data_IF_534902556792
#
_entry.id   IF_534902556792
#
_cell.length_a   1.000
_cell.length_b   1.000
_cell.length_c   1.000
_cell.angle_alpha   90.00
_cell.angle_beta   90.00
_cell.angle_gamma   90.00
#
_symmetry.space_group_name_H-M   'P 1'
#
loop_
_entity.id
_entity.type
_entity.pdbx_description
1 polymer ?
#
# COMPACT_ATOMS: atom_id res chain seq x y z
N UNK A 1 -2.61 -6.49 -5.70
CA UNK A 1 -2.60 -7.56 -5.17
C UNK A 1 -1.20 -7.57 -4.77
N UNK A 2 -0.91 -7.72 -3.54
CA UNK A 2 0.62 -8.09 -3.18
C UNK A 2 0.17 -9.26 -1.87
N UNK A 3 0.63 -10.25 -2.17
CA UNK A 3 0.05 -11.37 -1.36
C UNK A 3 1.79 -11.66 -0.70
N UNK A 4 2.09 -10.78 0.49
CA UNK A 4 3.16 -10.74 1.08
C UNK A 4 3.95 -11.68 1.81
N UNK A 5 3.30 -12.48 2.28
CA UNK A 5 3.73 -13.87 3.49
C UNK A 5 2.41 -14.76 2.70
N UNK A 6 2.84 -16.01 3.10
CA UNK A 6 1.99 -16.96 3.10
C UNK A 6 0.78 -16.84 3.58
N UNK A 7 0.42 -16.04 4.32
CA UNK A 7 -0.11 -15.94 5.68
C UNK A 7 -1.84 -14.38 5.78
N UNK A 8 -1.12 -13.53 4.82
CA UNK A 8 -1.87 -12.33 4.89
C UNK A 8 -1.96 -11.79 3.26
N UNK A 9 -3.03 -11.11 3.04
CA UNK A 9 -2.99 -10.71 1.59
C UNK A 9 -3.15 -9.15 1.67
N UNK A 10 -2.13 -8.35 1.08
CA UNK A 10 -1.89 -7.21 1.40
C UNK A 10 -2.60 -6.27 -0.07
N UNK A 11 -3.30 -5.45 0.10
CA UNK A 11 -4.40 -4.96 -1.01
C UNK A 11 -3.98 -3.35 -1.35
N UNK A 12 -3.30 -3.34 -2.90
CA UNK A 12 -2.99 -1.61 -2.55
C UNK A 12 -3.72 -1.36 -4.13
N UNK A 13 -4.04 -0.49 -4.05
CA UNK A 13 -4.80 0.25 -5.72
C UNK A 13 -3.81 0.99 -6.41
N UNK A 14 -3.52 1.17 -7.21
CA UNK A 14 -2.91 1.74 -8.61
C UNK A 14 -3.69 2.84 -9.54
N UNK A 15 -3.36 3.88 -9.62
CA UNK A 15 -4.41 4.92 -10.64
C UNK A 15 -3.50 5.04 -11.85
N UNK A 16 -3.28 5.16 -13.17
CA UNK A 16 -3.04 5.31 -14.25
C UNK A 16 -1.72 5.34 -13.58
N UNK A 17 -0.72 4.51 -13.21
CA UNK A 17 0.45 4.13 -13.14
C UNK A 17 0.62 4.72 -11.50
N UNK A 18 -0.09 5.21 -10.68
CA UNK A 18 0.53 5.97 -9.60
C UNK A 18 -0.11 5.05 -8.13
N UNK A 19 0.76 4.70 -7.43
CA UNK A 19 0.51 4.29 -5.99
C UNK A 19 -0.86 4.92 -5.76
N UNK A 20 -2.00 4.59 -5.26
CA UNK A 20 -2.99 5.78 -4.09
C UNK A 20 -2.17 5.99 -2.76
N UNK A 21 -2.17 7.14 -2.63
CA UNK A 21 -1.78 7.74 -0.78
C UNK A 21 -2.97 7.47 -0.18
N UNK A 22 -3.10 7.18 0.89
CA UNK A 22 -4.02 7.77 2.07
C UNK A 22 -3.91 9.15 2.37
N UNK A 23 -4.97 9.26 2.25
CA UNK A 23 -5.40 11.06 2.50
C UNK A 23 -5.33 10.76 3.95
N UNK A 24 -5.57 10.34 5.35
CA UNK A 24 -5.58 10.42 6.57
C UNK A 24 -4.54 9.45 7.14
N UNK A 25 -3.81 9.26 6.15
CA UNK A 25 -2.24 8.25 6.89
C UNK A 25 -2.67 6.98 7.15
N UNK A 26 -1.68 6.16 7.30
CA UNK A 26 -1.75 4.82 7.25
C UNK A 26 -2.83 4.13 8.47
N UNK A 27 -3.31 3.64 8.00
CA UNK A 27 -4.57 2.61 9.17
C UNK A 27 -3.67 1.44 9.57
N UNK A 28 -3.36 1.69 10.84
CA UNK A 28 -2.44 0.06 11.59
C UNK A 28 -4.28 0.05 12.64
N UNK A 29 -4.72 -1.41 12.43
CA UNK A 29 -6.16 -1.92 12.88
C UNK A 29 -7.14 -0.52 12.66
N UNK A 30 -7.56 -0.15 13.83
CA UNK A 30 -8.71 0.93 14.02
C UNK A 30 -8.14 2.17 13.83
N UNK A 31 -6.51 2.13 14.03
CA UNK A 31 -6.08 3.50 14.50
C UNK A 31 -5.58 4.48 13.14
N UNK A 32 -5.36 5.43 12.50
CA UNK A 32 -5.09 6.25 11.77
C UNK A 32 -3.89 6.85 12.06
N UNK A 33 -2.72 6.45 11.65
CA UNK A 33 -1.22 7.43 11.53
C UNK A 33 -0.83 8.63 10.81
N UNK A 34 -0.58 9.41 11.26
CA UNK A 34 0.01 11.05 10.17
C UNK A 34 0.47 10.91 9.72
N UNK A 35 1.17 9.22 9.63
CA UNK A 35 2.08 9.56 8.23
C UNK A 35 1.22 9.15 6.62
N UNK A 36 1.94 10.19 5.87
CA UNK A 36 1.41 9.63 4.75
C UNK A 36 2.41 8.37 3.95
N UNK A 37 1.82 7.26 3.71
CA UNK A 37 1.39 6.22 3.01
C UNK A 37 0.68 5.93 1.72
N UNK A 38 1.29 5.02 1.34
CA UNK A 38 0.25 4.19 0.43
C UNK A 38 -0.87 3.59 1.19
N UNK A 39 -2.06 3.71 0.66
CA UNK A 39 -3.42 3.26 0.45
C UNK A 39 -3.42 1.50 0.47
N UNK A 40 -2.69 0.76 1.48
CA UNK A 40 -2.34 -0.50 1.29
C UNK A 40 -3.65 -0.92 2.48
N UNK A 41 -4.54 -2.26 2.43
CA UNK A 41 -5.08 -3.13 3.11
C UNK A 41 -5.23 -4.30 3.36
N UNK A 42 -4.35 -4.50 4.69
CA UNK A 42 -3.89 -6.46 4.75
C UNK A 42 -5.38 -7.18 4.81
N UNK A 43 -5.69 -8.01 4.85
CA UNK A 43 -6.64 -8.86 5.15
C UNK A 43 -5.84 -10.27 5.71
N UNK A 44 -6.83 -10.82 6.76
CA UNK A 44 -6.33 -12.04 7.62
C UNK A 44 -6.72 -13.67 6.84
N UNK A 45 -6.19 -13.15 5.43
CA UNK A 45 -6.52 -15.08 3.92
C UNK A 45 -5.04 -14.82 3.62
N UNK A 46 -4.81 -15.52 3.59
CA UNK A 46 -3.63 -16.45 2.90
C UNK A 46 -3.70 -17.68 2.81
N UNK A 47 -2.10 -17.95 2.06
CA UNK A 47 -2.47 -19.73 1.99
C UNK A 47 -2.20 -20.81 2.67
N UNK A 48 -1.58 -20.29 3.90
CA UNK A 48 -1.76 -21.01 5.20
C UNK A 48 -2.34 -20.62 6.47
N UNK A 49 -3.85 -20.11 5.94
CA UNK A 49 -4.92 -20.03 6.87
C UNK A 49 -5.43 -20.81 7.48
N UNK A 50 -6.04 -20.86 8.54
CA UNK A 50 -6.58 -22.01 8.74
C UNK A 50 -7.94 -22.74 7.84
N UNK A 51 -8.36 -23.30 7.03
CA UNK A 51 -9.94 -24.02 6.78
C UNK A 51 -10.66 -24.44 8.04
N UNK A 52 -11.46 -24.23 9.06
CA UNK A 52 -13.02 -24.91 9.07
C UNK A 52 -14.43 -24.70 8.48
N UNK A 53 -15.11 -25.52 9.13
CA UNK A 53 -16.06 -26.12 9.12
C UNK A 53 -17.14 -25.57 10.04
N UNK A 54 -17.57 -24.47 9.79
CA UNK A 54 -18.70 -24.06 10.65
C UNK A 54 -20.14 -24.38 10.24
N UNK A 55 -20.64 -24.96 10.96
CA UNK A 55 -22.51 -24.85 11.12
C UNK A 55 -23.56 -23.86 11.50
N UNK A 56 -24.09 -23.13 10.64
CA UNK A 56 -24.49 -21.94 11.09
C UNK A 56 -26.15 -22.22 12.33
N UNK A 57 -26.69 -21.46 12.58
CA UNK A 57 -28.18 -21.60 13.36
C UNK A 57 -29.08 -22.78 12.34
N UNK A 58 -28.93 -22.55 11.11
CA UNK A 58 -29.56 -22.97 10.29
C UNK A 58 -29.73 -24.37 9.78
N UNK A 59 -28.92 -24.78 10.37
CA UNK A 59 -28.07 -26.16 9.99
C UNK A 59 -27.38 -26.73 8.33
N UNK A 60 -27.09 -24.57 8.08
CA UNK A 60 -26.65 -24.91 6.48
C UNK A 60 -24.87 -24.97 7.42
N UNK A 61 -23.66 -25.78 6.81
CA UNK A 61 -22.22 -25.75 6.87
C UNK A 61 -21.74 -25.10 5.84
N UNK A 62 -20.51 -24.55 6.45
CA UNK A 62 -20.21 -23.37 5.51
C UNK A 62 -18.64 -23.41 5.77
N UNK A 63 -17.54 -23.11 4.43
CA UNK A 63 -16.14 -23.02 4.96
C UNK A 63 -16.03 -21.50 5.35
N UNK A 64 -14.88 -21.74 6.45
CA UNK A 64 -14.33 -20.32 6.75
C UNK A 64 -12.57 -20.80 7.13
N UNK A 65 -12.38 -19.46 6.25
CA UNK A 65 -11.25 -19.46 6.26
C UNK A 65 -10.49 -18.51 7.19
N UNK A 66 -8.98 -18.69 8.15
CA UNK A 66 -8.64 -17.90 9.19
C UNK A 66 -9.43 -17.22 10.40
N UNK A 67 -9.43 -16.63 10.92
CA UNK A 67 -7.94 -15.54 11.10
C UNK A 67 -6.80 -16.54 11.94
N UNK A 68 -7.10 -17.54 12.25
CA UNK A 68 -5.96 -18.60 12.98
C UNK A 68 -4.92 -18.80 12.21
N UNK A 69 -3.78 -19.25 12.24
CA UNK A 69 -2.73 -20.04 11.41
C UNK A 69 -2.25 -21.24 12.33
N UNK A 70 -1.92 -22.76 11.96
CA UNK A 70 -1.43 -23.57 12.09
C UNK A 70 -0.05 -24.06 11.40
N UNK A 71 0.73 -23.57 11.32
CA UNK A 71 1.84 -23.76 10.71
C UNK A 71 1.75 -23.66 9.21
N UNK A 72 2.60 -24.20 8.50
CA UNK A 72 2.47 -24.30 7.05
C UNK A 72 1.63 -25.41 6.69
N UNK A 73 1.00 -24.80 5.28
CA UNK A 73 0.66 -25.35 4.44
C UNK A 73 0.57 -27.57 5.08
N UNK A 74 -0.43 -28.25 4.79
CA UNK A 74 -0.85 -29.33 5.27
C UNK A 74 -0.04 -30.07 4.57
N UNK A 75 0.22 -29.67 2.86
CA UNK A 75 1.00 -30.87 1.97
C UNK A 75 2.70 -29.85 2.14
N UNK A 76 2.45 -29.03 2.96
CA UNK A 76 3.75 -28.93 3.22
C UNK A 76 4.50 -29.28 4.92
N UNK A 77 3.72 -30.35 5.56
CA UNK A 77 4.29 -30.21 6.72
C UNK A 77 3.49 -29.99 7.90
N UNK A 78 2.63 -29.36 7.54
CA UNK A 78 1.62 -28.51 8.72
C UNK A 78 0.66 -29.67 9.12
N UNK A 79 -0.20 -29.12 10.24
CA UNK A 79 -1.23 -29.95 10.62
C UNK A 79 -2.91 -29.62 10.25
N UNK A 80 -2.82 -28.63 9.78
CA UNK A 80 -4.35 -27.92 9.33
C UNK A 80 -4.31 -28.02 7.69
N UNK A 81 -5.72 -28.39 7.47
CA UNK A 81 -6.34 -27.76 6.05
C UNK A 81 -6.10 -26.00 5.94
N UNK A 82 -5.35 -25.63 4.78
CA UNK A 82 -4.72 -24.47 4.32
C UNK A 82 -5.81 -24.55 2.56
N UNK A 83 -5.63 -22.78 1.95
CA UNK A 83 -6.35 -22.71 0.87
C UNK A 83 -4.77 -23.37 -0.31
N UNK A 84 -3.87 -23.31 0.05
CA UNK A 84 -2.58 -23.98 -0.44
C UNK A 84 -3.43 -25.52 -0.94
N UNK A 85 -3.64 -26.10 0.30
CA UNK A 85 -3.53 -27.39 0.03
C UNK A 85 -4.89 -27.51 -0.91
N UNK A 86 -5.79 -27.27 -1.37
CA UNK A 86 -7.06 -26.75 -2.43
C UNK A 86 -6.34 -26.42 -3.21
N UNK A 87 -5.93 -25.65 -3.67
CA UNK A 87 -5.28 -24.87 -4.90
C UNK A 87 -4.08 -26.53 -5.08
N UNK A 88 -3.50 -26.52 -4.52
CA UNK A 88 -2.65 -27.92 -4.95
C UNK A 88 -3.57 -28.98 -5.39
N UNK A 89 -4.85 -29.56 -4.87
CA UNK A 89 -5.43 -30.27 -5.33
C UNK A 89 -6.09 -30.14 -6.74
N UNK A 90 -6.37 -28.56 -6.99
CA UNK A 90 -6.60 -28.48 -8.16
C UNK A 90 -5.60 -28.23 -9.71
N UNK A 91 -4.05 -28.87 -8.94
CA UNK A 91 -3.33 -28.49 -10.11
C UNK A 91 -2.76 -27.22 -10.30
N UNK A 92 -3.21 -26.07 -9.61
CA UNK A 92 -2.81 -24.65 -9.85
C UNK A 92 -2.12 -23.96 -9.04
N UNK A 93 -1.20 -24.86 -8.28
CA UNK A 93 0.26 -24.55 -7.68
C UNK A 93 1.30 -25.88 -7.42
N UNK A 94 2.07 -25.75 -7.82
CA UNK A 94 2.93 -27.14 -7.90
C UNK A 94 4.34 -26.98 -6.34
N UNK A 95 3.22 -27.40 -5.25
CA UNK A 95 4.16 -26.73 -3.68
C UNK A 95 3.34 -28.31 -2.82
N UNK A 96 4.69 -28.50 -2.43
CA UNK A 96 3.63 -29.90 -1.17
C UNK A 96 3.82 -30.86 -1.67
N UNK A 97 3.57 -31.73 -0.84
CA UNK A 97 3.52 -33.25 -1.00
C UNK A 97 1.52 -33.66 -1.81
N UNK A 98 1.20 -33.49 -2.96
CA UNK A 98 -0.04 -33.78 -3.77
C UNK A 98 -1.20 -35.10 -2.71
N UNK A 99 -0.42 -35.98 -2.20
CA UNK A 99 -2.05 -36.80 -1.59
C UNK A 99 -1.87 -36.18 -0.27
N UNK A 100 -0.73 -35.11 0.47
CA UNK A 100 -1.52 -34.80 1.48
C UNK A 100 -2.29 -33.70 1.47
N UNK A 101 -1.85 -33.37 0.38
CA UNK A 101 -3.10 -32.53 -0.21
C UNK A 101 -4.71 -32.84 -0.24
N UNK A 102 -4.56 -33.78 -0.72
CA UNK A 102 -6.17 -34.32 -1.05
C UNK A 102 -6.25 -34.89 0.25
N UNK A 103 -6.01 -35.33 1.22
CA UNK A 103 -5.88 -35.99 2.55
C UNK A 103 -6.30 -34.47 3.41
N UNK A 104 -5.90 -33.42 3.42
CA UNK A 104 -6.34 -32.24 4.02
C UNK A 104 -7.54 -31.79 3.99
N UNK A 105 -7.94 -31.83 2.36
CA UNK A 105 -9.72 -31.32 1.54
C UNK A 105 -10.17 -32.47 1.84
N UNK A 106 -9.97 -33.81 2.16
CA UNK A 106 -10.52 -34.89 2.18
C UNK A 106 -11.44 -34.23 3.80
N UNK A 107 -10.46 -34.24 4.29
CA UNK A 107 -11.14 -33.92 6.20
C UNK A 107 -12.21 -32.92 5.67
N UNK A 108 -12.04 -32.10 5.02
CA UNK A 108 -12.84 -30.86 5.15
C UNK A 108 -14.33 -31.53 4.29
N UNK A 109 -13.96 -32.16 2.99
CA UNK A 109 -14.55 -32.75 2.20
C UNK A 109 -16.01 -33.79 3.11
N UNK A 110 -15.00 -34.57 3.80
CA UNK A 110 -16.04 -35.36 4.98
C UNK A 110 -17.19 -34.59 5.63
N UNK A 111 -17.03 -33.17 6.03
CA UNK A 111 -17.91 -32.77 6.37
C UNK A 111 -18.76 -31.99 5.82
N UNK A 112 -19.10 -32.01 4.06
CA UNK A 112 -19.84 -31.61 4.03
C UNK A 112 -20.84 -32.49 2.32
N UNK A 113 -20.02 -34.19 2.60
CA UNK A 113 -20.56 -34.94 1.93
C UNK A 113 -20.72 -34.32 -0.33
N UNK A 114 -19.32 -33.90 0.11
CA UNK A 114 -19.30 -33.19 -1.30
C UNK A 114 -17.44 -34.24 -1.95
N UNK A 115 -17.10 -34.36 -3.12
CA UNK A 115 -16.12 -34.95 -3.17
C UNK A 115 -14.71 -33.95 -3.24
N UNK A 116 -13.81 -34.33 -3.06
CA UNK A 116 -12.92 -33.99 -2.73
C UNK A 116 -12.08 -32.18 -3.81
N UNK A 117 -12.65 -32.92 -5.29
CA UNK A 117 -12.32 -31.61 -5.89
C UNK A 117 -13.49 -30.18 -5.77
N UNK A 118 -14.50 -30.99 -5.66
CA UNK A 118 -15.58 -29.65 -5.57
C UNK A 118 -15.14 -28.89 -4.33
N UNK A 119 -14.61 -29.29 -3.13
CA UNK A 119 -14.01 -28.94 -1.39
C UNK A 119 -13.28 -28.19 -1.95
N UNK A 120 -12.48 -28.22 -2.70
CA UNK A 120 -10.90 -27.71 -3.14
C UNK A 120 -11.73 -26.75 -4.12
N UNK A 121 -12.26 -26.52 -4.72
CA UNK A 121 -13.19 -25.35 -5.16
C UNK A 121 -13.43 -24.40 -4.67
N UNK A 122 -14.26 -25.02 -3.52
CA UNK A 122 -15.40 -24.43 -2.36
C UNK A 122 -14.41 -23.64 -1.52
N UNK A 123 -13.52 -24.41 -0.99
CA UNK A 123 -12.20 -23.46 -0.40
C UNK A 123 -11.53 -22.05 -1.43
N UNK A 124 -11.28 -22.49 -2.63
CA UNK A 124 -10.67 -21.46 -3.05
C UNK A 124 -11.27 -20.27 -3.70
N UNK A 125 -12.99 -20.68 -3.88
CA UNK A 125 -13.52 -19.77 -4.47
C UNK A 125 -14.36 -19.17 -3.61
N UNK A 126 -13.99 -19.15 -1.89
CA UNK A 126 -14.41 -18.78 -0.53
C UNK A 126 -13.09 -17.99 -0.24
N UNK A 127 -12.34 -18.23 -0.43
CA UNK A 127 -10.40 -17.63 -0.13
C UNK A 127 -10.63 -16.31 -1.47
N UNK A 128 -10.92 -16.34 -2.76
CA UNK A 128 -11.23 -15.23 -3.86
C UNK A 128 -12.13 -14.40 -3.47
N UNK A 129 -13.48 -14.57 -2.73
CA UNK A 129 -14.61 -14.21 -2.40
C UNK A 129 -14.26 -12.99 -0.96
N UNK A 130 -13.07 -13.10 0.02
CA UNK A 130 -12.76 -12.60 0.99
C UNK A 130 -12.19 -11.24 0.18
N UNK A 131 -10.94 -11.91 -0.88
CA UNK A 131 -10.59 -10.74 -1.45
C UNK A 131 -11.09 -9.52 -2.06
N UNK A 132 -12.24 -10.39 -3.03
CA UNK A 132 -13.23 -9.52 -3.87
C UNK A 132 -13.92 -8.47 -2.59
N UNK A 133 -14.28 -9.14 -2.13
CA UNK A 133 -14.90 -7.83 -0.50
C UNK A 133 -14.14 -7.11 -0.79
N UNK A 134 -13.08 -7.81 0.28
CA UNK A 134 -12.30 -6.74 0.37
C UNK A 134 -11.81 -5.39 -0.41
N UNK A 135 -11.88 -6.02 -1.79
CA UNK A 135 -11.56 -4.46 -2.97
C UNK A 135 -12.43 -4.19 -3.02
N UNK A 136 -13.61 -4.60 -3.07
CA UNK A 136 -14.82 -4.06 -3.13
C UNK A 136 -15.06 -3.07 -2.07
N UNK A 137 -15.06 -3.24 -1.00
CA UNK A 137 -14.95 -1.92 -0.12
C UNK A 137 -13.95 -1.15 0.36
N UNK A 138 -12.46 -1.54 -0.33
CA UNK A 138 -11.44 -0.45 -0.67
C UNK A 138 -11.73 0.75 -1.52
N UNK A 139 -12.67 0.38 -2.61
CA UNK A 139 -12.97 1.17 -3.98
C UNK A 139 -14.46 2.09 -3.45
N UNK A 140 -15.33 1.43 -2.42
CA UNK A 140 -16.20 2.16 -1.59
C UNK A 140 -15.19 3.60 -0.76
N UNK A 141 -14.94 2.96 0.12
CA UNK A 141 -13.72 4.13 1.39
C UNK A 141 -13.13 5.44 0.04
N UNK A 142 -12.41 4.42 -1.17
CA UNK A 142 -11.98 5.54 -1.86
C UNK A 142 -13.21 6.66 -2.49
N UNK A 143 -14.18 6.12 -3.29
CA UNK A 143 -15.09 6.70 -3.42
C UNK A 143 -15.81 7.40 -2.50
N UNK A 144 -15.83 7.41 -1.47
CA UNK A 144 -16.21 8.33 -0.48
C UNK A 144 -15.75 9.72 0.35
N UNK A 145 -14.31 9.51 -0.40
CA UNK A 145 -12.99 10.96 0.01
C UNK A 145 -13.57 11.80 -0.53
N UNK A 146 -13.25 12.94 0.23
CA UNK A 146 -13.80 14.37 -0.53
C UNK A 146 -12.82 14.58 -1.75
N UNK A 147 -11.48 14.44 -1.58
CA UNK A 147 -10.49 14.77 -2.89
C UNK A 147 -11.11 14.25 -4.27
N UNK A 148 -11.35 12.69 -4.18
CA UNK A 148 -12.16 11.94 -4.92
C UNK A 148 -13.42 12.91 -5.72
N UNK A 149 -14.14 12.41 -4.80
CA UNK A 149 -15.56 13.52 -5.54
C UNK A 149 -15.70 14.55 -5.93
N UNK A 150 -14.18 15.65 -5.91
CA UNK A 150 -13.75 16.74 -6.62
C UNK A 150 -13.53 15.79 -8.32
N UNK A 151 -12.72 15.06 -8.15
CA UNK A 151 -11.94 14.28 -9.22
C UNK A 151 -13.07 13.52 -10.23
N UNK A 152 -14.28 12.72 -9.57
CA UNK A 152 -15.02 12.01 -9.95
C UNK A 152 -16.33 13.33 -10.90
N UNK A 153 -16.31 14.49 -10.21
CA UNK A 153 -17.28 15.37 -11.33
C UNK A 153 -16.64 16.02 -12.43
N UNK A 154 -15.35 16.01 -12.23
CA UNK A 154 -14.22 16.40 -13.40
C UNK A 154 -14.49 15.30 -14.62
N UNK A 155 -14.38 13.59 -13.91
CA UNK A 155 -14.11 12.39 -14.53
C UNK A 155 -15.80 11.69 -14.97
N UNK A 156 -16.63 11.87 -15.81
CA UNK A 156 -17.94 11.20 -16.13
C UNK A 156 -18.20 9.76 -15.61
N UNK A 157 -16.83 9.02 -15.50
CA UNK A 157 -16.73 7.30 -15.50
C UNK A 157 -16.80 7.11 -13.81
N UNK A 158 -17.65 5.84 -13.64
CA UNK A 158 -16.83 5.49 -12.35
C UNK A 158 -15.89 4.42 -13.00
N UNK A 159 -14.56 4.56 -12.30
CA UNK A 159 -13.84 3.73 -12.27
C UNK A 159 -13.93 2.50 -11.59
N UNK A 160 -13.20 0.90 -12.19
CA UNK A 160 -13.64 -0.29 -11.45
C UNK A 160 -12.02 -0.86 -11.88
N UNK A 161 -11.69 -1.84 -10.94
CA UNK A 161 -10.08 -2.35 -11.39
C UNK A 161 -10.11 -3.16 -12.54
N UNK A 162 -9.49 -2.45 -13.58
CA UNK A 162 -9.96 -2.99 -15.06
C UNK A 162 -8.49 -4.45 -15.02
N UNK A 163 -6.96 -4.12 -13.83
CA UNK A 163 -6.62 -5.42 -14.06
C UNK A 163 -6.14 -5.69 -12.20
N UNK A 164 -6.06 -7.13 -11.59
CA UNK A 164 -5.55 -7.71 -10.73
C UNK A 164 -3.73 -8.45 -10.80
N UNK A 165 -3.07 -7.58 -10.47
CA UNK A 165 -1.91 -7.72 -10.79
C UNK A 165 -1.25 -8.68 -9.42
N UNK A 166 -0.84 -9.87 -9.34
CA UNK A 166 -0.17 -10.54 -8.07
C UNK A 166 0.78 -10.95 -8.11
N UNK A 167 1.44 -10.84 -6.88
CA UNK A 167 3.00 -11.21 -6.50
C UNK A 167 2.68 -11.70 -4.89
N UNK A 168 3.55 -12.43 -4.95
CA UNK A 168 3.76 -13.45 -3.89
C UNK A 168 3.87 -15.02 -4.07
N UNK A 169 4.55 -16.02 -3.64
CA UNK A 169 4.25 -17.31 -3.46
C UNK A 169 2.91 -17.77 -3.90
N UNK A 170 2.26 -17.62 -2.83
CA UNK A 170 0.39 -17.90 -3.04
C UNK A 170 -0.23 -16.85 -4.19
N UNK A 171 0.22 -15.99 -5.20
CA UNK A 171 -0.61 -14.93 -6.35
C UNK A 171 -0.59 -15.85 -7.49
N UNK A 172 0.24 -17.24 -7.76
CA UNK A 172 -0.11 -18.51 -8.90
C UNK A 172 -1.54 -19.23 -8.34
N UNK A 173 -2.34 -19.25 -9.67
CA UNK A 173 -3.52 -20.11 -8.90
C UNK A 173 -4.69 -19.22 -8.42
N UNK A 174 -4.46 -18.03 -7.62
CA UNK A 174 -5.27 -17.46 -6.77
C UNK A 174 -5.70 -16.46 -7.59
N UNK A 175 -5.07 -16.03 -8.50
CA UNK A 175 -5.47 -14.41 -8.99
C UNK A 175 -6.32 -14.52 -9.82
N UNK A 176 -6.02 -15.84 -11.15
CA UNK A 176 -7.13 -16.22 -11.79
C UNK A 176 -8.44 -15.90 -11.16
N UNK A 177 -8.82 -16.33 -10.10
CA UNK A 177 -10.43 -16.71 -9.33
C UNK A 177 -10.49 -15.50 -9.03
N UNK A 178 -9.63 -14.95 -8.27
CA UNK A 178 -10.01 -13.25 -8.09
C UNK A 178 -10.50 -11.94 -8.96
N UNK A 179 -9.56 -12.51 -9.87
CA UNK A 179 -9.73 -11.43 -11.39
C UNK A 179 -11.40 -11.86 -12.10
N UNK A 180 -11.35 -12.96 -12.22
CA UNK A 180 -12.90 -13.42 -12.81
C UNK A 180 -13.97 -12.97 -11.54
N UNK A 181 -14.14 -13.03 -11.00
CA UNK A 181 -14.67 -12.36 -9.84
C UNK A 181 -15.21 -10.73 -9.85
N UNK A 182 -13.71 -10.16 -10.14
CA UNK A 182 -13.58 -8.86 -9.78
C UNK A 182 -14.12 -8.20 -11.73
N UNK A 183 -14.19 -8.90 -12.60
CA UNK A 183 -14.57 -8.70 -14.23
C UNK A 183 -13.46 -8.23 -14.65
N UNK A 184 -12.31 -8.29 -14.04
CA UNK A 184 -11.03 -7.71 -14.45
C UNK A 184 -9.77 -8.96 -14.96
N UNK A 185 -8.68 -8.28 -15.77
CA UNK A 185 -7.86 -9.31 -16.22
C UNK A 185 -6.54 -9.39 -15.39
N UNK A 186 -6.58 -11.10 -14.86
CA UNK A 186 -5.44 -10.93 -14.53
C UNK A 186 -3.86 -11.26 -14.77
N UNK A 187 -3.22 -10.45 -13.94
CA UNK A 187 -1.80 -10.08 -14.28
C UNK A 187 -0.61 -10.91 -13.47
N UNK A 188 -0.09 -11.80 -13.59
CA UNK A 188 0.95 -12.79 -12.62
C UNK A 188 2.34 -12.58 -13.34
N UNK A 189 3.36 -11.30 -12.64
CA UNK A 189 4.49 -10.81 -13.05
C UNK A 189 5.74 -11.75 -13.42
N UNK A 190 6.72 -11.60 -14.24
CA UNK A 190 7.83 -12.44 -14.18
C UNK A 190 8.12 -12.76 -12.76
N UNK A 191 9.02 -13.27 -11.72
CA UNK A 191 9.25 -13.38 -10.68
C UNK A 191 8.25 -12.88 -9.67
N UNK A 192 7.15 -13.09 -9.96
CA UNK A 192 6.47 -12.65 -8.66
C UNK A 192 6.39 -13.23 -7.64
N UNK A 193 6.98 -14.41 -7.30
CA UNK A 193 7.47 -14.88 -5.77
C UNK A 193 7.93 -14.04 -5.18
N UNK A 194 8.61 -13.08 -5.88
CA UNK A 194 9.92 -12.44 -5.27
C UNK A 194 9.87 -10.68 -5.98
N UNK A 195 8.59 -10.65 -5.80
CA UNK A 195 8.55 -9.05 -5.90
C UNK A 195 8.56 -8.09 -5.11
N UNK A 196 8.34 -8.58 -3.68
CA UNK A 196 8.74 -7.62 -3.07
C UNK A 196 10.45 -6.91 -2.93
N UNK A 197 10.83 -8.13 -2.88
CA UNK A 197 12.83 -8.29 -3.08
C UNK A 197 13.23 -7.50 -4.26
N UNK A 198 12.56 -7.53 -5.21
CA UNK A 198 12.94 -6.51 -6.42
C UNK A 198 12.47 -5.14 -6.20
N UNK A 199 11.16 -5.30 -5.66
CA UNK A 199 10.77 -3.74 -5.43
C UNK A 199 11.62 -2.78 -4.60
N UNK A 200 12.31 -3.58 -3.54
CA UNK A 200 13.32 -3.18 -2.52
C UNK A 200 14.23 -2.96 -3.04
N UNK A 201 14.93 -3.38 -4.30
CA UNK A 201 16.06 -3.24 -4.73
C UNK A 201 16.03 -2.62 -5.99
N UNK A 202 14.68 -1.95 -6.16
CA UNK A 202 14.77 -0.91 -7.58
C UNK A 202 14.23 0.10 -6.47
N UNK A 203 14.13 0.41 -5.47
CA UNK A 203 13.35 1.74 -4.63
C UNK A 203 14.72 2.52 -4.61
N UNK A 204 14.32 3.86 -4.90
CA UNK A 204 15.27 4.93 -5.26
C UNK A 204 14.98 5.61 -3.79
N UNK A 205 16.47 6.23 -3.00
CA UNK A 205 16.28 6.73 -1.82
C UNK A 205 14.76 8.19 -1.57
N UNK A 206 14.48 7.86 -0.71
CA UNK A 206 13.53 8.89 -0.52
C UNK A 206 14.21 10.60 0.59
N UNK A 207 13.54 11.29 0.60
CA UNK A 207 14.25 12.21 1.50
C UNK A 207 13.07 13.21 1.76
N UNK A 208 13.12 14.13 3.12
CA UNK A 208 11.80 15.15 3.53
C UNK A 208 12.81 16.18 4.13
N UNK A 209 11.94 16.98 4.29
CA UNK A 209 12.59 18.63 4.54
C UNK A 209 11.03 18.85 5.18
N UNK A 210 11.31 19.21 6.19
CA UNK A 210 10.13 20.12 7.13
C UNK A 210 10.42 21.47 7.54
N UNK A 211 10.40 22.52 6.58
CA UNK A 211 11.07 23.67 6.92
C UNK A 211 9.65 24.79 7.88
N UNK A 212 10.08 24.84 9.10
CA UNK A 212 9.45 26.73 9.59
C UNK A 212 10.42 27.64 9.46
N UNK A 213 9.79 29.04 8.95
CA UNK A 213 10.29 30.32 9.04
C UNK A 213 9.44 31.05 9.88
N UNK A 214 10.30 31.73 11.23
CA UNK A 214 9.63 32.75 11.79
C UNK A 214 10.27 33.98 11.32
N UNK A 215 9.47 34.82 10.71
CA UNK A 215 9.74 35.94 10.01
C UNK A 215 10.28 37.28 11.55
N UNK A 216 9.10 37.01 12.71
CA UNK A 216 9.01 37.84 13.92
C UNK A 216 10.30 37.46 14.64
N UNK A 217 10.72 36.39 14.68
CA UNK A 217 12.31 35.95 15.85
C UNK A 217 13.46 35.94 14.58
N UNK A 218 13.11 36.49 13.65
CA UNK A 218 14.25 36.13 12.35
C UNK A 218 15.00 34.64 12.62
N UNK A 219 14.76 33.49 12.31
CA UNK A 219 14.73 32.16 12.49
C UNK A 219 14.22 31.27 11.61
N UNK A 220 14.70 30.02 11.59
CA UNK A 220 14.33 29.01 10.86
C UNK A 220 14.74 27.75 11.50
N UNK A 221 13.76 26.77 11.38
CA UNK A 221 14.21 25.18 11.57
C UNK A 221 13.75 24.12 10.49
N UNK A 222 14.92 23.35 10.31
CA UNK A 222 14.28 21.72 9.94
C UNK A 222 14.08 20.84 10.74
N UNK A 223 12.90 20.68 10.92
CA UNK A 223 12.49 19.64 12.14
C UNK A 223 13.52 18.35 11.81
N UNK A 224 13.74 17.58 10.78
CA UNK A 224 14.83 16.50 10.51
C UNK A 224 16.21 16.83 11.31
N UNK A 225 16.24 18.02 11.63
CA UNK A 225 18.26 18.44 12.29
C UNK A 225 18.16 19.30 13.49
N UNK A 226 16.86 19.37 13.64
CA UNK A 226 17.03 19.80 15.21
C UNK A 226 17.16 21.55 15.72
N UNK A 227 17.99 22.06 14.55
CA UNK A 227 18.74 22.78 14.46
C UNK A 227 17.92 24.51 14.64
N UNK A 228 17.81 25.09 15.45
CA UNK A 228 17.35 26.66 14.58
C UNK A 228 18.56 27.72 14.77
N UNK A 229 18.21 28.47 13.53
CA UNK A 229 19.03 28.95 12.35
C UNK A 229 18.71 30.32 12.59
N UNK A 230 19.51 31.53 12.82
CA UNK A 230 19.65 32.89 12.19
C UNK A 230 18.94 32.81 10.70
N UNK A 231 17.67 33.53 10.36
CA UNK A 231 17.34 33.89 9.03
C UNK A 231 18.41 34.88 8.33
N UNK A 232 19.21 35.64 8.95
CA UNK A 232 20.27 36.43 8.30
C UNK A 232 21.37 35.79 8.18
N UNK A 233 21.23 34.67 8.17
CA UNK A 233 22.53 33.67 7.67
C UNK A 233 22.00 33.40 5.83
N UNK A 234 20.60 33.60 5.66
CA UNK A 234 20.43 33.30 4.15
C UNK A 234 20.26 34.91 3.24
N UNK A 235 19.97 34.39 1.78
CA UNK A 235 19.92 35.21 1.01
C UNK A 235 18.72 36.40 1.25
N UNK A 236 17.73 36.06 1.92
CA UNK A 236 16.72 36.67 2.02
C UNK A 236 16.59 38.25 2.40
N UNK A 237 16.59 38.95 1.93
CA UNK A 237 16.53 40.67 2.49
C UNK A 237 15.56 41.20 3.23
N UNK A 238 14.31 41.20 2.94
CA UNK A 238 13.54 42.02 3.74
C UNK A 238 12.35 41.09 4.20
N UNK A 239 12.61 40.01 5.51
CA UNK A 239 11.88 39.08 6.24
C UNK A 239 10.28 39.81 6.49
N UNK A 240 10.14 40.90 6.17
CA UNK A 240 8.55 41.36 6.40
C UNK A 240 7.91 40.75 5.75
N UNK A 241 8.63 41.43 4.27
CA UNK A 241 7.81 41.22 2.92
C UNK A 241 8.76 39.81 2.25
N UNK A 242 8.91 39.30 2.92
CA UNK A 242 8.64 37.61 2.11
C UNK A 242 7.39 36.83 1.75
N UNK A 243 7.56 36.35 0.71
CA UNK A 243 7.09 35.94 0.14
C UNK A 243 7.17 33.79 -0.24
N UNK A 244 5.90 33.00 -0.32
CA UNK A 244 5.70 31.85 0.13
C UNK A 244 7.22 31.35 -1.28
N UNK A 245 7.14 31.70 -2.07
CA UNK A 245 8.80 31.99 -3.20
C UNK A 245 9.80 31.74 -2.92
N UNK A 246 10.17 32.38 -1.43
CA UNK A 246 11.41 32.90 -1.08
C UNK A 246 11.40 31.87 -0.24
N UNK A 247 10.90 31.39 0.87
CA UNK A 247 10.37 30.43 1.36
C UNK A 247 10.36 28.57 0.65
N UNK A 248 9.74 28.62 -0.16
CA UNK A 248 10.20 27.40 -1.52
C UNK A 248 11.83 27.45 -1.81
N UNK A 249 12.05 28.61 -2.17
CA UNK A 249 13.24 28.21 -2.98
C UNK A 249 14.77 27.98 -1.52
N UNK A 250 14.42 28.46 -0.49
CA UNK A 250 15.19 28.27 0.94
C UNK A 250 14.82 26.79 1.48
N UNK A 251 13.68 26.35 1.36
CA UNK A 251 13.46 24.79 1.40
C UNK A 251 14.08 23.76 -0.02
N UNK A 252 14.65 24.63 -1.08
CA UNK A 252 14.88 23.33 -1.83
C UNK A 252 16.30 23.32 -1.89
N UNK A 253 16.47 24.69 -1.35
CA UNK A 253 18.21 24.97 -1.00
C UNK A 253 18.52 23.92 -0.01
N UNK A 254 18.11 24.02 0.79
CA UNK A 254 18.15 23.29 2.03
C UNK A 254 18.19 21.63 1.99
N UNK A 255 17.25 21.40 1.21
CA UNK A 255 16.93 19.81 0.54
C UNK A 255 17.90 19.40 -0.30
N UNK A 256 18.29 20.46 -1.17
CA UNK A 256 19.68 19.88 -1.99
C UNK A 256 20.44 19.91 -1.32
N UNK A 257 20.81 20.52 -0.46
CA UNK A 257 22.28 20.83 0.66
C UNK A 257 22.31 19.36 1.30
N UNK A 258 20.90 18.73 1.80
CA UNK A 258 21.05 17.41 2.18
C UNK A 258 21.07 16.09 1.77
N UNK A 259 20.37 16.58 0.53
CA UNK A 259 20.59 15.44 -0.44
C UNK A 259 22.29 15.24 -1.07
N UNK A 260 22.59 16.02 -0.81
CA UNK A 260 24.20 16.43 -1.06
C UNK A 260 25.16 15.52 -0.26
N UNK A 261 24.74 15.83 1.42
CA UNK A 261 25.50 15.18 2.43
C UNK A 261 25.08 13.73 2.59
N UNK A 262 23.67 13.14 2.05
CA UNK A 262 23.61 11.27 2.18
C UNK A 262 24.11 10.61 0.58
N UNK A 263 24.58 11.62 -0.11
CA UNK A 263 25.28 11.25 -1.21
C UNK A 263 23.99 10.71 -2.66
N UNK A 264 23.33 11.33 -2.51
CA UNK A 264 21.53 11.21 -3.32
C UNK A 264 21.02 12.36 -4.22
N UNK A 265 22.23 13.33 -4.39
CA UNK A 265 22.44 14.41 -4.93
C UNK A 265 21.13 14.54 -6.61
N UNK A 266 21.84 12.83 -7.20
CA UNK A 266 20.94 12.96 -8.44
C UNK A 266 19.53 13.42 -8.36
N UNK A 267 19.05 12.75 -7.33
CA UNK A 267 17.66 12.89 -6.67
C UNK A 267 17.08 13.87 -6.63
N UNK A 268 17.72 14.61 -6.55
CA UNK A 268 17.23 16.10 -5.99
C UNK A 268 16.45 16.96 -6.91
N UNK A 269 16.09 16.58 -8.17
CA UNK A 269 15.17 17.61 -9.02
C UNK A 269 14.24 16.95 -9.24
N UNK A 270 13.81 15.99 -8.68
CA UNK A 270 12.49 14.59 -8.22
C UNK A 270 11.87 15.41 -7.44
N UNK A 271 12.26 16.26 -6.58
CA UNK A 271 12.07 16.88 -5.03
C UNK A 271 10.33 17.81 -5.70
N UNK A 272 9.63 17.82 -4.92
CA UNK A 272 8.34 17.94 -4.47
C UNK A 272 7.65 18.72 -3.85
N UNK A 273 7.07 20.28 -3.73
CA UNK A 273 6.57 20.97 -2.51
C UNK A 273 5.32 19.83 -2.31
N UNK A 274 4.87 19.25 -0.89
CA UNK A 274 4.18 18.38 -0.41
C UNK A 274 3.19 19.52 -0.06
N UNK A 275 3.39 20.53 1.24
CA UNK A 275 2.45 21.71 1.49
C UNK A 275 3.64 22.95 1.67
N UNK A 276 2.82 24.06 1.09
CA UNK A 276 3.29 25.55 1.92
C UNK A 276 2.23 25.68 2.45
N UNK A 277 2.42 26.51 3.63
CA UNK A 277 1.72 27.84 3.74
C UNK A 277 1.89 28.74 4.94
N UNK A 278 1.77 29.49 4.88
CA UNK A 278 1.72 30.74 5.34
C UNK A 278 0.50 31.40 6.55
N UNK A 279 1.17 31.54 7.61
CA UNK A 279 0.25 32.73 8.58
C UNK A 279 1.08 33.05 9.14
N UNK A 280 0.03 34.38 9.06
CA UNK A 280 0.30 35.59 10.15
C UNK A 280 0.11 35.80 11.29
N UNK A 281 0.94 36.11 11.97
CA UNK A 281 1.38 36.44 13.72
C UNK A 281 0.73 37.73 13.85
N UNK A 282 -0.42 37.99 14.49
CA UNK A 282 -1.02 39.08 14.63
C UNK A 282 -1.09 39.14 16.33
N UNK A 283 -0.43 40.91 16.54
CA UNK A 283 -0.36 41.10 17.75
C UNK A 283 -0.88 42.47 17.95
N UNK A 284 -1.92 42.76 19.04
CA UNK A 284 -2.77 43.66 19.22
C UNK A 284 -2.95 44.72 17.92
N UNK A 285 -3.81 43.92 17.31
CA UNK A 285 -4.14 44.28 15.84
C UNK A 285 -3.38 44.54 14.64
N UNK A 286 -2.32 44.45 14.58
CA UNK A 286 -1.04 44.72 13.81
C UNK A 286 -0.30 43.37 12.98
N UNK A 287 -0.23 42.85 12.20
CA UNK A 287 0.86 41.63 11.67
C UNK A 287 2.58 41.93 12.66
N UNK A 288 2.57 41.33 13.27
CA UNK A 288 3.36 40.93 13.94
C UNK A 288 5.05 40.45 13.29
N UNK A 289 4.14 39.86 12.20
CA UNK A 289 5.14 38.48 11.32
C UNK A 289 4.19 37.49 10.77
N UNK A 290 5.46 36.54 10.39
CA UNK A 290 4.46 35.57 9.14
C UNK A 290 5.18 34.19 9.35
N UNK A 291 4.80 33.25 9.96
CA UNK A 291 5.24 32.09 9.56
C UNK A 291 5.40 31.13 8.29
N UNK A 292 6.42 30.73 7.77
CA UNK A 292 6.46 29.86 6.45
C UNK A 292 6.26 28.32 7.08
N UNK A 293 5.14 27.40 6.27
CA UNK A 293 5.71 25.96 6.98
C UNK A 293 5.71 25.33 5.54
N UNK A 294 6.65 25.22 5.08
CA UNK A 294 7.13 24.44 3.92
C UNK A 294 7.28 22.88 4.21
N UNK A 295 6.60 21.82 3.73
CA UNK A 295 7.30 20.61 3.52
C UNK A 295 7.20 20.52 2.16
N UNK A 296 8.80 19.41 2.20
CA UNK A 296 9.48 19.87 0.42
C UNK A 296 9.82 17.98 1.00
N UNK A 297 9.60 16.88 -0.65
CA UNK A 297 10.07 15.75 -0.39
C UNK A 297 10.96 15.26 -1.68
N UNK A 298 11.70 14.39 -2.04
CA UNK A 298 11.88 13.15 -2.69
C UNK A 298 11.01 11.98 -2.45
N UNK A 299 10.28 12.25 -3.42
CA UNK A 299 9.00 11.36 -3.15
C UNK A 299 9.89 9.70 -3.82
N UNK A 300 8.86 8.65 -3.25
CA UNK A 300 8.70 7.27 -3.50
C UNK A 300 8.93 7.44 -5.07
N UNK A 301 9.94 6.44 -5.74
CA UNK A 301 10.17 6.24 -6.62
C UNK A 301 10.98 5.21 -7.15
N UNK A 302 11.53 4.86 -8.55
CA UNK A 302 12.50 3.94 -9.08
C UNK A 302 13.91 4.28 -9.07
N UNK A 303 14.50 3.44 -8.96
CA UNK A 303 16.25 3.63 -9.74
C UNK A 303 15.99 3.88 -10.94
N UNK A 304 16.62 5.44 -12.12
CA UNK A 304 16.78 5.43 -13.27
C UNK A 304 17.32 4.47 -14.25
N UNK A 305 18.02 3.26 -13.63
CA UNK A 305 18.90 2.76 -13.99
C UNK A 305 17.82 1.04 -14.35
N UNK A 306 16.86 1.43 -13.82
CA UNK A 306 15.51 0.57 -13.63
C UNK A 306 14.53 0.84 -15.14
N UNK A 307 14.75 0.37 -16.46
CA UNK A 307 14.44 0.25 -17.48
C UNK A 307 12.82 -0.04 -17.42
N UNK A 308 11.78 0.61 -17.72
CA UNK A 308 10.50 0.40 -17.40
C UNK A 308 10.36 -0.23 -19.05
N UNK A 309 10.07 -1.85 -19.01
CA UNK A 309 9.74 -2.42 -20.62
C UNK A 309 8.78 -1.46 -21.04
N UNK A 310 9.00 -0.91 -22.34
CA UNK A 310 7.91 -0.27 -22.91
C UNK A 310 6.35 -0.63 -23.09
N UNK A 311 5.67 0.31 -23.03
CA UNK A 311 4.36 0.17 -22.69
C UNK A 311 3.46 -1.11 -23.45
N UNK A 312 3.00 -2.55 -22.94
CA UNK A 312 2.28 -3.24 -23.80
C UNK A 312 1.08 -2.40 -23.75
#
# INVERSE_FOLDING_TARGET
MCIRDRTTTDLALILSGKPLIASKGAKLGNFLTHVRAFAVRSIAVGGDSTVRVRETDTGLRLVTIGPERAGPAYCMGGEEPTPTDALRVLGLVDVGDPERAKEAVASVASSFGKSVTETASLIVDTTAGMIEKAVREMFLEWEQEPAYRIWEVLQKKKERPENVVGIGGGARGLISVVAEKLNAKPITPEYSEVGNAIGAAVARPTLTLNLRIDTQQKVYSVAEEGEIVNLNSTDIGNFNKMRSEEAEALATKLLRERAKRFGISEYADEAEIANSEVFNVVEGWFTAGRLFDVSMQIPAGLIPEWKRGEKA
#
